data_IF_873911219241
#
_entry.id   IF_873911219241
#
_cell.length_a   1.000
_cell.length_b   1.000
_cell.length_c   1.000
_cell.angle_alpha   90.00
_cell.angle_beta   90.00
_cell.angle_gamma   90.00
#
_symmetry.space_group_name_H-M   'P 1'
#
loop_
_entity.id
_entity.type
_entity.pdbx_description
1 polymer ?
#
# COMPACT_ATOMS: atom_id res chain seq x y z
N UNK A 1 -23.67 31.27 10.91
CA UNK A 1 -22.85 29.80 11.28
C UNK A 1 -21.19 29.69 11.43
N UNK A 2 -21.16 29.54 11.98
CA UNK A 2 -19.50 29.33 12.49
C UNK A 2 -19.36 27.72 12.15
N UNK A 3 -18.15 27.16 11.76
CA UNK A 3 -17.95 25.75 11.58
C UNK A 3 -16.94 25.35 10.11
N UNK A 4 -15.68 24.71 10.24
CA UNK A 4 -14.97 24.44 9.77
C UNK A 4 -14.27 24.28 8.66
N UNK A 5 -13.18 25.94 8.80
CA UNK A 5 -11.78 26.03 8.23
C UNK A 5 -11.14 24.27 9.09
N UNK A 6 -11.13 23.63 8.75
CA UNK A 6 -10.07 22.90 8.80
C UNK A 6 -8.80 22.41 7.72
N UNK A 7 -7.96 23.53 8.36
CA UNK A 7 -6.82 23.76 7.65
C UNK A 7 -5.80 22.46 7.78
N UNK A 8 -5.83 21.31 7.39
CA UNK A 8 -4.92 20.34 7.17
C UNK A 8 -3.85 20.39 7.67
N UNK A 9 -3.12 20.11 8.47
CA UNK A 9 -1.50 19.90 8.39
C UNK A 9 -1.32 19.51 7.60
N UNK A 10 0.15 20.05 6.78
CA UNK A 10 0.79 19.60 5.27
C UNK A 10 1.66 18.38 5.44
N UNK A 11 1.84 17.53 6.69
CA UNK A 11 2.22 16.12 6.77
C UNK A 11 1.03 15.66 6.94
N UNK A 12 -0.32 15.79 7.11
CA UNK A 12 -1.35 14.62 6.71
C UNK A 12 -1.67 14.60 5.62
N UNK A 13 -1.76 15.77 4.65
CA UNK A 13 -1.77 16.01 3.23
C UNK A 13 -0.69 15.08 2.87
N UNK A 14 0.14 15.27 2.94
CA UNK A 14 1.11 14.46 2.18
C UNK A 14 1.34 12.33 2.60
N UNK A 15 0.97 12.43 3.83
CA UNK A 15 0.55 10.94 4.02
C UNK A 15 -0.28 10.52 3.44
N UNK A 16 -1.69 11.29 3.30
CA UNK A 16 -2.90 10.93 2.34
C UNK A 16 -2.38 10.43 0.97
N UNK A 17 -1.60 11.73 0.60
CA UNK A 17 -1.33 11.27 -1.20
C UNK A 17 -0.39 10.45 -1.42
N UNK A 18 0.42 10.06 -0.16
CA UNK A 18 1.37 8.33 -0.52
C UNK A 18 0.62 7.86 -0.82
N UNK A 19 -0.49 7.43 0.79
CA UNK A 19 -1.57 6.44 0.75
C UNK A 19 -1.84 5.95 -0.30
N UNK A 20 -2.93 7.18 -1.48
CA UNK A 20 -3.66 7.16 -2.19
C UNK A 20 -2.53 6.91 -3.68
N UNK A 21 -1.21 6.52 -3.88
CA UNK A 21 -0.63 5.77 -4.92
C UNK A 21 -0.78 4.48 -5.23
N UNK A 22 -1.32 4.35 -6.36
CA UNK A 22 -1.39 3.23 -7.32
C UNK A 22 0.11 2.39 -7.06
N UNK A 23 -0.45 0.99 -6.60
CA UNK A 23 0.47 -0.01 -6.31
C UNK A 23 0.66 -1.34 -7.33
N UNK A 24 -0.62 -1.93 -7.75
CA UNK A 24 -1.26 -2.31 -8.59
C UNK A 24 -2.18 -1.68 -9.53
N UNK A 25 -1.13 -1.34 -10.92
CA UNK A 25 -1.92 -0.90 -11.98
C UNK A 25 -3.63 -1.62 -12.63
N UNK A 26 -2.86 -2.92 -12.96
CA UNK A 26 -4.05 -3.68 -13.27
C UNK A 26 -5.51 -3.82 -12.50
N UNK A 27 -4.98 -3.63 -11.55
CA UNK A 27 -6.59 -3.67 -10.49
C UNK A 27 -6.38 -2.67 -9.56
N UNK A 28 -5.83 -1.62 -9.77
CA UNK A 28 -6.28 -0.03 -9.28
C UNK A 28 -5.97 -0.21 -7.72
N UNK A 29 -5.32 -0.81 -7.48
CA UNK A 29 -5.12 -0.92 -5.90
C UNK A 29 -4.10 -0.12 -5.27
N UNK A 30 -4.01 0.74 -4.30
CA UNK A 30 -3.24 2.00 -4.31
C UNK A 30 -2.71 1.17 -2.28
N UNK A 31 -1.52 2.26 -2.23
CA UNK A 31 -0.64 1.95 -1.20
C UNK A 31 -0.96 1.31 0.34
N UNK A 32 -1.97 2.63 0.54
CA UNK A 32 -2.86 2.28 1.52
C UNK A 32 -3.62 0.82 1.91
N UNK A 33 -4.34 0.19 0.91
CA UNK A 33 -4.97 -0.92 0.45
C UNK A 33 -3.69 -2.06 1.14
N UNK A 34 -2.55 -1.59 0.23
CA UNK A 34 -1.72 -2.86 0.15
C UNK A 34 -1.11 -3.07 1.44
N UNK A 35 -0.56 -1.97 2.75
CA UNK A 35 -0.09 -1.59 3.78
C UNK A 35 -0.58 -2.57 4.96
N UNK A 36 -2.09 -2.30 5.01
CA UNK A 36 -2.77 -2.44 5.69
C UNK A 36 -3.41 -4.29 5.34
N UNK A 37 -3.53 -4.76 3.81
CA UNK A 37 -3.38 -6.06 3.53
C UNK A 37 -2.36 -6.48 4.01
N UNK A 38 -0.90 -6.21 3.98
CA UNK A 38 0.09 -6.82 4.35
C UNK A 38 0.35 -7.69 5.48
N UNK A 39 0.02 -6.57 6.98
CA UNK A 39 -0.38 -7.16 7.90
C UNK A 39 -0.28 -8.65 8.49
N UNK A 40 0.74 -9.22 8.71
CA UNK A 40 0.39 -10.73 9.25
C UNK A 40 1.02 -11.82 7.42
N UNK A 41 1.39 -11.47 6.34
CA UNK A 41 2.07 -11.90 5.35
C UNK A 41 3.45 -11.50 5.90
N UNK A 42 4.00 -12.72 4.97
CA UNK A 42 5.25 -12.97 5.06
C UNK A 42 6.09 -13.00 3.40
N UNK A 43 5.07 -13.63 2.86
CA UNK A 43 5.35 -13.61 0.87
C UNK A 43 4.47 -12.63 0.35
N UNK A 44 4.93 -12.49 -1.37
CA UNK A 44 4.46 -11.77 -1.66
C UNK A 44 3.34 -12.50 -2.33
N UNK A 45 3.15 -13.75 -2.34
CA UNK A 45 2.00 -14.77 -2.46
C UNK A 45 0.86 -14.57 -1.45
N UNK A 46 1.34 -14.46 -0.15
CA UNK A 46 0.36 -13.47 0.97
C UNK A 46 -0.40 -12.77 0.76
N UNK A 47 0.33 -11.36 0.22
CA UNK A 47 -0.06 -10.09 -0.17
C UNK A 47 -1.14 -10.67 -1.72
N UNK A 48 -0.72 -10.94 -2.49
CA UNK A 48 -1.53 -11.52 -3.72
C UNK A 48 -2.54 -12.26 -3.46
N UNK A 49 -3.13 -13.27 -2.64
CA UNK A 49 -4.08 -13.76 -2.24
C UNK A 49 -5.00 -12.45 -1.03
N UNK A 50 -3.78 -12.26 0.07
CA UNK A 50 -4.94 -11.32 0.31
C UNK A 50 -5.52 -9.99 0.15
N UNK A 51 -4.77 -9.30 -0.67
CA UNK A 51 -5.43 -8.07 -0.97
C UNK A 51 -5.64 -7.98 -2.60
N UNK A 52 -5.40 -9.15 -3.67
CA UNK A 52 -6.11 -9.23 -4.77
C UNK A 52 -5.26 -8.86 -5.72
N UNK A 53 -4.32 -8.58 -5.32
CA UNK A 53 -2.71 -8.12 -6.43
C UNK A 53 -2.02 -9.30 -7.11
N UNK A 54 -1.77 -8.79 -8.16
CA UNK A 54 -1.17 -10.18 -8.65
C UNK A 54 -1.24 -10.97 -9.94
N UNK A 55 -3.12 -10.62 -9.73
CA UNK A 55 -4.09 -11.39 -10.82
C UNK A 55 -4.40 -10.94 -12.07
N UNK A 56 -3.76 -9.78 -12.39
CA UNK A 56 -4.27 -8.74 -13.12
C UNK A 56 -3.42 -9.04 -14.71
N UNK A 57 -3.70 -8.93 -15.36
CA UNK A 57 -3.72 -8.95 -17.19
C UNK A 57 -1.40 -9.23 -17.16
N UNK A 58 -1.12 -8.53 -16.67
CA UNK A 58 0.67 -8.59 -15.90
C UNK A 58 1.33 -9.49 -15.13
N UNK A 59 -0.09 -10.61 -14.22
CA UNK A 59 0.65 -11.85 -13.40
C UNK A 59 1.39 -11.41 -12.16
N UNK A 60 1.39 -10.03 -11.82
CA UNK A 60 1.99 -9.58 -10.56
C UNK A 60 3.62 -9.21 -10.98
N UNK A 61 4.07 -9.36 -12.56
CA UNK A 61 5.22 -8.55 -13.22
C UNK A 61 5.43 -7.22 -12.22
N UNK A 62 4.72 -5.87 -12.67
CA UNK A 62 4.44 -4.70 -12.23
C UNK A 62 4.99 -4.61 -10.71
N UNK A 63 3.84 -5.16 -10.12
CA UNK A 63 3.33 -4.67 -8.91
C UNK A 63 4.27 -5.67 -7.68
N UNK A 64 4.95 -6.69 -8.07
CA UNK A 64 5.74 -8.11 -7.37
C UNK A 64 6.78 -7.47 -6.67
N UNK A 65 7.53 -6.78 -7.72
CA UNK A 65 8.82 -6.35 -7.45
C UNK A 65 8.95 -4.98 -5.95
N UNK A 66 7.61 -4.48 -6.08
CA UNK A 66 7.04 -3.41 -5.30
C UNK A 66 6.85 -3.48 -3.97
N UNK A 67 6.05 -4.68 -3.74
CA UNK A 67 5.35 -5.41 -2.85
C UNK A 67 6.27 -6.29 -2.15
N UNK A 68 7.22 -7.06 -2.99
CA UNK A 68 8.48 -7.66 -2.01
C UNK A 68 9.47 -6.88 -1.41
N UNK A 69 9.41 -5.17 -1.69
CA UNK A 69 10.43 -4.16 -1.25
C UNK A 69 9.22 -3.87 0.10
N UNK A 70 8.20 -3.55 -0.31
CA UNK A 70 7.59 -2.95 1.05
C UNK A 70 7.60 -4.12 2.23
N UNK A 71 7.80 -5.82 1.87
CA UNK A 71 7.25 -6.54 2.98
C UNK A 71 8.96 -6.52 3.31
N UNK A 72 9.92 -6.22 2.66
CA UNK A 72 11.46 -6.34 3.50
C UNK A 72 11.43 -5.16 4.23
N UNK A 73 10.97 -3.77 3.94
CA UNK A 73 10.73 -3.00 4.84
C UNK A 73 10.19 -3.09 6.07
N UNK A 74 8.61 -3.74 5.94
CA UNK A 74 7.87 -4.39 6.86
C UNK A 74 8.77 -4.50 7.86
N UNK A 75 9.37 -5.88 7.60
CA UNK A 75 10.38 -7.00 8.30
C UNK A 75 10.90 -6.20 8.94
N UNK A 76 12.23 -5.29 7.97
CA UNK A 76 13.14 -4.85 8.85
C UNK A 76 12.48 -3.15 9.97
N UNK A 77 11.48 -2.55 10.06
CA UNK A 77 10.96 -1.93 10.72
C UNK A 77 10.43 -2.71 12.48
N UNK A 78 9.85 -3.93 11.64
CA UNK A 78 9.47 -5.43 12.99
C UNK A 78 10.95 -5.73 13.78
N UNK A 79 11.62 -5.33 13.24
CA UNK A 79 13.18 -6.18 14.17
C UNK A 79 13.63 -5.38 15.04
N UNK A 80 13.21 -4.13 15.14
CA UNK A 80 13.49 -3.30 16.29
C UNK A 80 13.15 -2.69 17.46
#
# INVERSE_FOLDING_TARGET
MADDDKTLDPKTEERIRQMAKVVCICKGINLGRVLKGMEGCETVADVNRKVGTGSGGCQGERCGPRIKLLLKKMQEAKGT
#
